data_IF_903412044371
#
_entry.id   IF_903412044371
#
_cell.length_a   1.000
_cell.length_b   1.000
_cell.length_c   1.000
_cell.angle_alpha   90.00
_cell.angle_beta   90.00
_cell.angle_gamma   90.00
#
_symmetry.space_group_name_H-M   'P 1'
#
loop_
_entity.id
_entity.type
_entity.pdbx_description
1 polymer ?
#
# COMPACT_ATOMS: atom_id res chain seq x y z
N UNK A 1 -48.70 20.81 -4.58
CA UNK A 1 -49.29 20.35 -5.41
C UNK A 1 -48.45 18.83 -5.14
N UNK A 2 -49.36 17.87 -4.91
CA UNK A 2 -48.76 16.44 -4.56
C UNK A 2 -49.08 15.82 -6.19
N UNK A 3 -47.66 15.49 -6.38
CA UNK A 3 -47.50 14.78 -7.82
C UNK A 3 -47.90 13.63 -8.04
N UNK A 4 -48.50 12.83 -7.02
CA UNK A 4 -49.20 11.48 -7.20
C UNK A 4 -47.36 10.09 -6.99
N UNK A 5 -45.87 11.05 -6.96
CA UNK A 5 -45.03 9.65 -6.96
C UNK A 5 -45.34 8.95 -5.67
N UNK A 6 -45.09 7.25 -5.95
CA UNK A 6 -44.26 6.93 -4.62
C UNK A 6 -43.03 6.60 -4.57
N UNK A 7 -42.48 7.21 -3.50
CA UNK A 7 -41.36 7.24 -3.24
C UNK A 7 -40.95 6.06 -2.05
N UNK A 8 -39.90 5.64 -2.27
CA UNK A 8 -39.78 4.00 -1.54
C UNK A 8 -37.91 4.61 -0.80
N UNK A 9 -37.59 4.64 -0.43
CA UNK A 9 -36.69 4.72 0.67
C UNK A 9 -35.47 3.95 1.12
N UNK A 10 -34.73 3.29 0.54
CA UNK A 10 -34.53 1.49 1.09
C UNK A 10 -33.59 1.79 2.14
N UNK A 11 -33.74 1.79 3.45
CA UNK A 11 -32.36 2.18 4.54
C UNK A 11 -31.62 1.14 5.08
N UNK A 12 -31.19 -0.33 4.24
CA UNK A 12 -30.20 -1.91 5.02
C UNK A 12 -30.75 -1.95 6.34
N UNK A 13 -31.63 -1.76 6.77
CA UNK A 13 -31.80 -2.01 8.23
C UNK A 13 -33.09 -1.20 9.13
N UNK A 14 -33.32 -2.43 9.76
CA UNK A 14 -34.74 -1.73 10.65
C UNK A 14 -34.23 -0.45 11.55
N UNK A 15 -33.56 -0.02 12.28
CA UNK A 15 -32.90 0.88 12.85
C UNK A 15 -32.77 2.15 12.22
N UNK A 16 -31.62 1.92 10.63
CA UNK A 16 -31.96 3.00 10.24
C UNK A 16 -32.73 3.32 9.47
N UNK A 17 -34.05 2.58 9.27
CA UNK A 17 -35.51 3.18 8.69
C UNK A 17 -35.99 4.01 9.67
N UNK A 18 -35.97 3.32 10.68
CA UNK A 18 -36.73 4.20 11.95
C UNK A 18 -35.90 5.58 12.54
N UNK A 19 -34.99 5.71 12.42
CA UNK A 19 -34.07 7.38 12.35
C UNK A 19 -34.29 7.99 11.15
N UNK A 20 -34.59 7.46 10.18
CA UNK A 20 -34.95 8.26 8.87
C UNK A 20 -36.00 9.03 8.73
N UNK A 21 -37.09 8.07 9.04
CA UNK A 21 -38.58 8.40 9.29
C UNK A 21 -39.12 9.31 10.40
N UNK A 22 -38.14 9.62 11.83
CA UNK A 22 -38.29 10.50 12.75
C UNK A 22 -37.21 11.58 11.54
N UNK A 23 -36.01 11.53 11.30
CA UNK A 23 -35.47 12.91 10.89
C UNK A 23 -36.37 13.13 9.75
N UNK A 24 -37.19 12.70 8.68
CA UNK A 24 -37.95 12.87 7.86
C UNK A 24 -39.41 13.59 8.63
N UNK A 25 -39.59 13.24 9.32
CA UNK A 25 -40.86 13.76 10.08
C UNK A 25 -40.65 15.22 10.98
N UNK A 26 -39.46 15.64 10.97
CA UNK A 26 -38.91 16.76 11.64
C UNK A 26 -38.88 17.83 10.54
N UNK A 27 -38.63 17.89 9.55
CA UNK A 27 -38.23 18.25 8.00
C UNK A 27 -39.97 18.60 7.58
N UNK A 28 -41.11 17.82 8.40
CA UNK A 28 -42.61 18.18 7.64
C UNK A 28 -42.76 16.93 6.40
N UNK A 29 -42.16 16.11 6.47
CA UNK A 29 -42.22 14.80 5.22
C UNK A 29 -43.17 13.51 6.55
N UNK A 30 -44.14 13.30 6.11
CA UNK A 30 -44.53 12.48 6.62
C UNK A 30 -44.09 11.12 5.69
N UNK A 31 -42.94 10.19 6.46
CA UNK A 31 -42.27 8.99 5.78
C UNK A 31 -43.39 8.01 7.11
N UNK A 32 -43.93 6.71 6.23
CA UNK A 32 -44.31 5.66 6.22
C UNK A 32 -43.54 4.40 6.80
N UNK A 33 -43.19 4.01 7.79
CA UNK A 33 -42.48 2.88 7.74
C UNK A 33 -43.54 1.50 7.37
N UNK A 34 -43.49 1.35 6.11
CA UNK A 34 -43.51 -0.04 5.45
C UNK A 34 -43.26 -1.07 4.41
N UNK A 35 -43.30 -2.07 4.42
CA UNK A 35 -42.10 -2.72 3.15
C UNK A 35 -43.71 -2.85 2.42
N UNK A 36 -44.98 -2.39 2.36
CA UNK A 36 -45.91 -2.84 1.67
C UNK A 36 -46.35 -1.22 1.09
N UNK A 37 -45.97 -0.95 -0.02
CA UNK A 37 -46.54 0.34 -0.38
C UNK A 37 -46.86 0.67 -1.34
N UNK A 38 -48.73 0.59 -0.95
CA UNK A 38 -49.52 0.65 -1.73
C UNK A 38 -50.14 2.09 -2.08
N UNK A 39 -50.27 2.83 -0.91
CA UNK A 39 -50.65 4.34 -1.80
C UNK A 39 -49.35 5.30 -2.20
N UNK A 40 -50.04 6.44 -2.22
CA UNK A 40 -49.12 7.59 -2.66
C UNK A 40 -48.62 8.09 -1.65
N UNK A 41 -46.93 7.97 -1.26
CA UNK A 41 -46.70 8.44 -0.07
C UNK A 41 -45.06 8.12 -0.32
N UNK A 42 -44.81 8.43 0.74
CA UNK A 42 -42.89 8.81 0.94
C UNK A 42 -42.83 6.95 2.31
N UNK A 43 -42.14 6.12 1.86
CA UNK A 43 -42.37 5.12 2.56
C UNK A 43 -40.47 4.70 2.91
N UNK A 44 -39.74 4.63 4.16
CA UNK A 44 -38.98 3.90 4.53
C UNK A 44 -39.25 2.28 4.31
N UNK A 45 -38.16 1.64 3.77
CA UNK A 45 -38.19 0.52 3.77
C UNK A 45 -36.88 -0.28 4.62
N UNK A 46 -36.80 -1.59 4.99
CA UNK A 46 -35.77 -2.22 5.37
C UNK A 46 -34.69 -2.83 4.48
N UNK A 47 -34.96 -2.56 3.50
CA UNK A 47 -34.23 -3.66 2.30
C UNK A 47 -32.82 -2.75 1.92
N UNK A 48 -31.92 -3.24 1.15
CA UNK A 48 -30.43 -2.70 1.07
C UNK A 48 -30.16 -2.92 -0.50
N UNK A 49 -30.56 -1.57 -0.99
CA UNK A 49 -30.28 -0.98 -2.73
C UNK A 49 -29.26 -0.24 -2.79
N UNK A 50 -27.95 -0.48 -3.88
CA UNK A 50 -26.64 0.22 -3.68
C UNK A 50 -27.37 1.22 -4.46
N UNK A 51 -28.38 1.27 -5.81
CA UNK A 51 -28.68 2.71 -6.35
C UNK A 51 -30.22 3.38 -6.18
N UNK A 52 -30.12 3.82 -6.12
CA UNK A 52 -31.89 3.96 -6.70
C UNK A 52 -32.04 4.03 -7.87
N UNK A 53 -33.56 4.08 -8.85
CA UNK A 53 -34.26 4.08 -9.87
C UNK A 53 -35.80 5.08 -9.81
N UNK A 54 -35.82 5.50 -11.04
CA UNK A 54 -37.33 6.18 -11.09
C UNK A 54 -37.68 5.37 -12.15
N UNK A 55 -39.12 5.17 -12.42
CA UNK A 55 -39.97 4.23 -13.20
C UNK A 55 -41.27 5.84 -13.63
N UNK A 56 -41.00 6.59 -14.15
CA UNK A 56 -41.95 7.65 -14.87
C UNK A 56 -43.37 7.32 -14.95
N UNK A 57 -43.69 5.95 -15.47
CA UNK A 57 -44.71 5.23 -16.63
C UNK A 57 -45.60 5.00 -15.03
N UNK A 58 -44.95 4.36 -13.94
CA UNK A 58 -46.07 3.88 -12.55
C UNK A 58 -45.86 4.86 -11.84
N UNK A 59 -45.14 5.90 -11.86
CA UNK A 59 -44.73 6.93 -10.75
C UNK A 59 -44.46 7.00 -9.48
N UNK A 60 -43.11 5.87 -9.87
CA UNK A 60 -42.37 5.05 -8.78
C UNK A 60 -40.96 5.68 -8.96
N UNK A 61 -40.53 6.27 -7.61
CA UNK A 61 -39.15 6.72 -7.59
C UNK A 61 -38.97 5.52 -6.03
N UNK A 62 -37.58 4.83 -6.16
CA UNK A 62 -37.07 3.73 -5.13
C UNK A 62 -35.45 4.91 -5.17
N UNK A 63 -35.03 4.95 -3.97
CA UNK A 63 -33.97 5.78 -3.66
C UNK A 63 -32.99 4.56 -2.31
N UNK A 64 -31.60 4.26 -3.29
CA UNK A 64 -30.97 3.33 -2.77
C UNK A 64 -30.48 3.56 -1.72
N UNK A 65 -29.82 2.99 -0.86
CA UNK A 65 -29.51 3.10 0.30
C UNK A 65 -27.95 3.83 0.48
N UNK A 66 -27.48 3.18 -0.74
CA UNK A 66 -26.13 4.20 -1.18
C UNK A 66 -26.41 5.57 -1.71
N UNK A 67 -27.05 5.88 -1.51
CA UNK A 67 -27.94 7.46 -2.08
C UNK A 67 -27.99 8.11 -1.44
N UNK A 68 -29.18 7.51 -0.01
CA UNK A 68 -29.27 8.26 0.85
C UNK A 68 -28.09 8.46 2.34
N UNK A 69 -27.75 7.70 2.33
CA UNK A 69 -26.15 6.71 3.22
C UNK A 69 -24.47 7.13 2.43
N UNK A 70 -24.26 8.06 2.30
CA UNK A 70 -22.77 7.98 1.59
C UNK A 70 -21.97 6.43 2.35
N UNK A 71 -22.32 5.57 1.58
CA UNK A 71 -21.41 4.13 2.00
C UNK A 71 -20.53 4.41 1.05
N UNK A 72 -19.14 5.11 0.92
CA UNK A 72 -18.15 5.32 0.06
C UNK A 72 -18.01 3.91 -0.42
N UNK A 73 -18.51 3.61 -1.54
CA UNK A 73 -17.77 2.49 -2.42
C UNK A 73 -16.20 2.59 -2.17
N UNK A 74 -15.56 1.82 -1.05
CA UNK A 74 -14.53 1.56 -1.40
C UNK A 74 -14.36 0.70 -2.87
N UNK A 75 -13.63 2.24 -3.64
CA UNK A 75 -12.56 1.26 -4.47
C UNK A 75 -11.75 0.47 -4.13
N UNK A 76 -11.70 -0.11 -4.23
CA UNK A 76 -10.69 -1.06 -4.26
C UNK A 76 -9.54 -0.99 -4.50
N UNK A 77 -8.91 0.39 -4.63
CA UNK A 77 -7.59 0.65 -4.99
C UNK A 77 -6.81 -0.75 -4.89
N UNK A 78 -6.52 -1.57 -5.83
CA UNK A 78 -5.28 -2.41 -6.16
C UNK A 78 -4.27 -1.55 -6.12
N UNK A 79 -3.19 -2.17 -4.62
CA UNK A 79 -2.07 -1.94 -4.35
C UNK A 79 -1.27 -2.20 -5.45
N UNK A 80 -1.06 -1.47 -6.63
CA UNK A 80 0.41 -2.28 -7.83
C UNK A 80 1.11 -2.31 -6.66
N UNK A 81 1.80 -3.93 -6.65
CA UNK A 81 2.92 -3.60 -5.98
C UNK A 81 4.12 -2.63 -6.40
N UNK A 82 4.86 -1.74 -5.96
CA UNK A 82 5.87 -0.79 -6.56
C UNK A 82 7.13 -1.91 -6.99
N UNK A 83 6.95 -2.07 -8.08
CA UNK A 83 7.92 -2.89 -8.52
C UNK A 83 9.18 -2.28 -8.56
N UNK A 84 10.04 -2.95 -8.18
CA UNK A 84 11.39 -2.54 -7.88
C UNK A 84 11.86 -1.48 -8.38
N UNK A 85 11.97 -0.21 -8.08
CA UNK A 85 12.51 0.67 -9.02
C UNK A 85 14.02 0.47 -9.31
N UNK A 86 13.98 -0.29 -10.83
CA UNK A 86 14.99 -0.06 -11.67
C UNK A 86 15.38 0.83 -12.11
N UNK A 87 16.07 1.83 -11.36
CA UNK A 87 16.84 2.99 -11.82
C UNK A 87 18.20 2.53 -12.63
N UNK A 88 17.80 2.48 -13.88
CA UNK A 88 18.37 2.93 -14.98
C UNK A 88 19.77 3.50 -14.71
N UNK A 89 21.11 3.15 -14.70
CA UNK A 89 21.97 4.07 -14.73
C UNK A 89 21.75 5.42 -16.12
N UNK A 90 22.34 6.27 -16.01
CA UNK A 90 22.34 7.38 -17.15
C UNK A 90 24.04 7.49 -17.35
N UNK A 91 24.20 8.75 -18.94
CA UNK A 91 25.48 8.53 -18.96
C UNK A 91 25.83 9.22 -17.68
N UNK A 92 27.45 9.05 -17.71
CA UNK A 92 27.70 9.46 -16.08
C UNK A 92 27.49 8.87 -14.76
N UNK A 93 26.81 8.17 -14.79
CA UNK A 93 26.20 7.47 -13.78
C UNK A 93 27.43 6.61 -13.34
N UNK A 94 27.97 5.83 -11.86
CA UNK A 94 28.03 4.53 -11.55
C UNK A 94 27.28 3.62 -11.81
N UNK A 95 27.63 2.51 -12.22
CA UNK A 95 27.46 1.10 -12.57
C UNK A 95 27.97 0.51 -11.95
N UNK A 96 26.79 -0.49 -10.88
CA UNK A 96 27.86 -1.84 -10.57
C UNK A 96 27.10 -2.91 -11.77
N UNK A 97 28.67 -3.58 -12.40
CA UNK A 97 28.09 -5.18 -12.45
C UNK A 97 28.05 -6.01 -11.46
N UNK A 98 27.74 -7.08 -11.83
CA UNK A 98 27.29 -8.31 -11.05
C UNK A 98 28.41 -8.81 -10.66
N UNK A 99 29.56 -8.96 -11.82
CA UNK A 99 31.03 -9.69 -11.86
C UNK A 99 32.08 -8.81 -12.07
N UNK A 100 31.49 -7.62 -12.29
CA UNK A 100 33.09 -6.55 -12.81
C UNK A 100 33.35 -5.60 -11.77
N UNK A 101 32.11 -5.17 -11.03
CA UNK A 101 31.89 -4.65 -10.02
C UNK A 101 31.61 -3.09 -10.35
N UNK A 102 32.22 -2.15 -9.75
CA UNK A 102 32.22 -0.38 -10.06
C UNK A 102 32.63 -0.13 -11.28
N UNK A 103 31.69 0.66 -12.26
CA UNK A 103 32.31 1.60 -13.78
C UNK A 103 31.58 2.21 -13.65
N UNK A 104 31.97 3.15 -14.85
CA UNK A 104 30.98 4.54 -15.13
C UNK A 104 30.45 4.14 -16.53
N UNK A 105 29.24 4.58 -16.46
CA UNK A 105 28.27 4.50 -17.78
C UNK A 105 28.91 5.71 -18.55
N UNK A 106 29.91 5.41 -19.80
CA UNK A 106 29.52 6.45 -20.84
C UNK A 106 28.87 6.16 -21.80
N UNK A 107 28.06 5.81 -22.03
CA UNK A 107 26.76 5.85 -22.98
C UNK A 107 26.35 4.46 -23.76
N UNK A 108 25.67 4.25 -24.81
CA UNK A 108 25.22 3.86 -25.40
C UNK A 108 26.27 3.27 -26.97
N UNK A 109 26.56 2.27 -27.32
CA UNK A 109 27.22 2.15 -28.65
C UNK A 109 26.59 0.73 -29.34
N UNK A 110 26.54 1.61 -30.25
CA UNK A 110 25.54 0.08 -31.78
C UNK A 110 26.85 -0.32 -32.14
N UNK A 111 26.31 -1.58 -31.96
CA UNK A 111 27.89 -2.41 -32.61
C UNK A 111 27.19 -3.83 -33.67
N UNK A 112 27.42 -3.42 -34.91
CA UNK A 112 27.12 -4.34 -35.91
C UNK A 112 28.09 -5.25 -36.27
N UNK A 113 27.63 -6.59 -35.94
CA UNK A 113 28.21 -8.18 -36.40
C UNK A 113 27.79 -9.10 -37.47
N UNK A 114 28.24 -10.01 -37.86
CA UNK A 114 27.81 -10.76 -38.79
C UNK A 114 26.59 -11.31 -38.45
N UNK A 115 25.84 -11.35 -37.14
CA UNK A 115 24.05 -11.66 -36.71
C UNK A 115 23.71 -10.48 -36.39
N UNK A 116 23.91 -9.73 -36.80
CA UNK A 116 22.91 -7.94 -36.93
C UNK A 116 23.37 -7.42 -36.35
N UNK A 117 22.59 -6.08 -35.87
CA UNK A 117 23.55 -4.76 -34.98
C UNK A 117 22.42 -4.77 -34.03
N UNK A 118 23.30 -4.62 -32.88
CA UNK A 118 22.80 -4.93 -31.41
C UNK A 118 23.41 -3.13 -30.93
N UNK A 119 22.51 -3.01 -29.80
CA UNK A 119 22.78 -2.04 -28.57
C UNK A 119 23.18 -2.48 -27.40
N UNK A 120 24.75 -2.10 -27.11
CA UNK A 120 25.59 -2.27 -26.18
C UNK A 120 25.61 -1.16 -25.10
N UNK A 121 25.27 -0.84 -23.69
CA UNK A 121 26.58 0.13 -22.74
C UNK A 121 27.48 -0.10 -22.57
N UNK A 122 28.12 0.75 -22.89
CA UNK A 122 29.66 1.28 -22.60
C UNK A 122 30.09 1.72 -21.26
N UNK A 123 30.44 0.99 -20.11
CA UNK A 123 31.20 1.07 -19.10
C UNK A 123 32.71 0.77 -19.27
N UNK A 124 33.13 2.85 -18.50
CA UNK A 124 34.33 2.24 -18.07
C UNK A 124 35.03 1.97 -16.64
N UNK A 125 35.93 0.85 -16.62
CA UNK A 125 36.89 1.09 -15.52
C UNK A 125 38.17 1.35 -14.84
N UNK A 126 38.53 1.38 -14.03
CA UNK A 126 40.47 1.58 -13.62
C UNK A 126 40.79 1.48 -14.64
N UNK A 127 42.13 2.49 -15.06
CA UNK A 127 42.86 2.28 -16.10
C UNK A 127 42.36 2.32 -17.56
N UNK A 128 40.84 3.05 -17.67
CA UNK A 128 40.84 3.34 -18.75
C UNK A 128 39.96 1.79 -19.76
N UNK A 129 39.95 0.49 -19.13
CA UNK A 129 39.04 -0.62 -19.81
C UNK A 129 37.93 -0.26 -20.11
N UNK A 130 37.07 -0.84 -21.22
CA UNK A 130 35.68 -0.13 -21.52
C UNK A 130 35.23 -2.07 -21.91
N UNK A 131 34.06 -1.74 -20.75
CA UNK A 131 33.40 -3.37 -20.91
C UNK A 131 32.06 -2.70 -21.54
N UNK A 132 31.56 -3.57 -22.78
CA UNK A 132 30.42 -3.89 -23.40
C UNK A 132 29.00 -4.40 -23.03
N UNK A 133 28.31 -4.23 -22.21
CA UNK A 133 26.95 -4.62 -21.89
C UNK A 133 25.66 -4.58 -22.81
N UNK A 134 25.49 -6.06 -23.04
CA UNK A 134 24.30 -6.03 -24.56
C UNK A 134 23.14 -5.34 -23.53
N UNK A 135 22.22 -4.17 -23.87
CA UNK A 135 21.09 -4.01 -23.56
C UNK A 135 19.91 -5.21 -23.20
N UNK A 136 20.10 -6.22 -23.89
CA UNK A 136 19.69 -7.37 -23.41
C UNK A 136 19.84 -8.03 -21.81
N UNK A 137 21.02 -7.45 -21.06
CA UNK A 137 21.35 -7.92 -20.26
C UNK A 137 21.72 -6.96 -18.96
N UNK A 138 21.12 -5.85 -19.24
CA UNK A 138 20.64 -4.58 -18.50
C UNK A 138 20.49 -5.33 -16.93
N UNK A 139 19.80 -6.28 -16.72
CA UNK A 139 19.32 -6.48 -15.61
C UNK A 139 20.85 -6.73 -14.49
N UNK A 140 21.66 -7.25 -15.12
CA UNK A 140 22.94 -7.60 -14.29
C UNK A 140 23.58 -6.32 -13.88
N UNK A 141 23.26 -5.17 -14.74
CA UNK A 141 23.43 -3.83 -13.94
C UNK A 141 22.56 -3.05 -13.40
N UNK A 142 23.37 -2.38 -11.94
CA UNK A 142 22.47 -2.11 -11.35
C UNK A 142 23.40 -0.83 -10.65
N UNK A 143 22.23 0.47 -10.89
CA UNK A 143 22.73 2.16 -10.66
C UNK A 143 23.59 2.17 -9.26
N UNK A 144 24.75 2.69 -8.83
CA UNK A 144 25.42 2.71 -7.69
C UNK A 144 25.06 3.80 -7.07
N UNK A 145 24.14 3.32 -5.82
CA UNK A 145 23.91 3.93 -4.79
C UNK A 145 24.74 4.21 -3.91
N UNK A 146 25.60 5.21 -3.63
CA UNK A 146 26.20 5.26 -2.56
C UNK A 146 26.23 6.23 -1.73
N UNK A 147 27.25 6.43 -0.97
CA UNK A 147 27.43 7.80 -0.27
C UNK A 147 27.90 9.11 -1.17
N UNK A 148 27.97 10.31 -1.29
CA UNK A 148 28.29 11.31 -1.44
C UNK A 148 30.06 11.45 -2.27
N UNK A 149 30.55 10.53 -2.13
CA UNK A 149 31.81 10.43 -2.71
C UNK A 149 31.86 9.61 -3.61
N UNK A 150 33.20 9.92 -4.63
CA UNK A 150 33.53 9.22 -6.03
C UNK A 150 33.94 7.34 -5.79
N UNK A 151 32.59 6.76 -6.37
CA UNK A 151 33.43 5.40 -5.95
C UNK A 151 34.81 5.34 -6.36
N UNK A 152 35.38 4.20 -5.74
CA UNK A 152 36.35 3.76 -6.63
C UNK A 152 36.51 2.51 -7.83
N UNK A 153 36.66 2.72 -8.78
CA UNK A 153 36.58 2.23 -10.10
C UNK A 153 37.27 0.74 -9.47
N UNK A 154 36.40 -0.58 -10.23
CA UNK A 154 37.53 -1.36 -9.90
C UNK A 154 37.91 -2.06 -11.54
N UNK A 155 38.77 -2.72 -11.56
CA UNK A 155 39.83 -3.11 -12.73
C UNK A 155 38.93 -4.80 -13.20
N UNK A 156 38.48 -4.96 -14.60
CA UNK A 156 38.36 -5.61 -14.99
C UNK A 156 39.11 -7.20 -14.78
N UNK A 157 38.67 -8.21 -14.66
CA UNK A 157 39.29 -9.63 -14.20
C UNK A 157 40.09 -9.23 -13.05
N UNK A 158 39.98 -8.34 -12.21
CA UNK A 158 40.79 -8.05 -10.85
C UNK A 158 40.09 -8.94 -9.67
N UNK A 159 40.42 -9.75 -8.79
CA UNK A 159 39.62 -10.22 -7.45
C UNK A 159 39.55 -9.31 -6.46
N UNK A 160 39.83 -7.92 -6.48
CA UNK A 160 39.29 -7.17 -5.29
C UNK A 160 38.01 -6.83 -5.06
N UNK A 161 36.93 -7.24 -5.79
CA UNK A 161 35.41 -6.81 -6.14
C UNK A 161 35.22 -8.40 -5.58
N UNK A 162 35.48 -9.60 -5.77
CA UNK A 162 35.42 -10.37 -4.99
C UNK A 162 35.47 -11.11 -4.30
N UNK A 163 36.59 -10.80 -3.51
CA UNK A 163 36.82 -10.48 -1.92
C UNK A 163 35.88 -9.62 -1.46
N UNK A 164 35.69 -8.78 -1.61
CA UNK A 164 34.34 -7.74 -1.24
C UNK A 164 33.31 -8.54 -1.22
N UNK A 165 32.89 -8.50 -2.14
CA UNK A 165 32.00 -10.08 -2.03
C UNK A 165 31.40 -10.93 -1.34
N UNK A 166 32.38 -11.41 -0.89
CA UNK A 166 32.40 -12.83 -0.07
C UNK A 166 33.03 -12.43 1.13
N UNK A 167 34.02 -11.23 1.71
CA UNK A 167 33.45 -10.20 2.98
C UNK A 167 31.83 -10.15 3.27
N UNK A 168 31.80 -9.30 2.42
CA UNK A 168 30.18 -8.64 2.60
C UNK A 168 29.44 -9.80 2.91
N UNK A 169 29.29 -10.95 1.86
CA UNK A 169 28.32 -11.96 2.25
C UNK A 169 28.78 -13.14 3.51
N UNK A 170 30.10 -12.76 3.90
CA UNK A 170 30.17 -13.96 5.44
C UNK A 170 29.13 -12.68 6.25
N UNK A 171 29.94 -11.41 6.56
CA UNK A 171 29.10 -10.54 7.28
C UNK A 171 27.89 -10.88 7.49
N UNK A 172 26.69 -10.71 6.22
CA UNK A 172 25.23 -11.37 6.08
C UNK A 172 25.12 -12.17 6.96
N UNK A 173 25.55 -13.11 6.54
CA UNK A 173 25.85 -14.86 6.86
C UNK A 173 25.69 -14.82 8.80
N UNK A 174 26.89 -14.27 9.21
CA UNK A 174 26.92 -14.05 10.23
C UNK A 174 25.46 -12.99 11.21
N UNK A 175 25.25 -11.91 10.70
CA UNK A 175 24.58 -11.14 11.19
C UNK A 175 23.21 -12.23 11.28
N UNK A 176 23.02 -13.05 9.95
CA UNK A 176 21.38 -13.64 10.07
C UNK A 176 21.66 -14.93 10.94
N UNK A 177 22.98 -14.97 11.46
CA UNK A 177 22.87 -16.52 12.42
C UNK A 177 22.24 -15.52 13.87
N UNK A 178 22.99 -14.22 14.22
CA UNK A 178 22.50 -13.48 15.22
C UNK A 178 21.22 -13.07 15.52
N UNK A 179 20.96 -12.58 14.48
CA UNK A 179 19.07 -12.49 14.30
C UNK A 179 18.07 -13.46 14.61
N UNK A 180 18.83 -14.96 14.48
CA UNK A 180 18.22 -15.99 14.24
C UNK A 180 17.79 -16.35 15.67
N UNK A 181 19.10 -16.47 16.11
CA UNK A 181 19.71 -16.41 17.91
C UNK A 181 18.26 -15.64 18.50
N UNK A 182 18.94 -14.22 18.23
CA UNK A 182 18.15 -13.09 18.67
C UNK A 182 16.64 -13.34 19.26
N UNK A 183 15.93 -13.81 17.69
CA UNK A 183 14.76 -14.69 17.36
C UNK A 183 13.97 -15.89 18.79
N UNK A 184 15.07 -17.04 18.60
CA UNK A 184 14.88 -17.62 19.41
C UNK A 184 14.76 -17.67 20.89
N UNK A 185 15.90 -16.44 21.10
CA UNK A 185 15.91 -16.34 22.90
C UNK A 185 14.63 -15.74 22.85
N UNK A 186 14.24 -14.65 22.50
CA UNK A 186 12.80 -13.98 22.26
C UNK A 186 11.78 -14.64 22.26
N UNK A 187 11.29 -15.98 21.71
CA UNK A 187 10.59 -16.96 21.22
C UNK A 187 10.35 -17.93 22.86
N UNK A 188 11.75 -18.00 23.29
CA UNK A 188 11.54 -18.73 24.67
C UNK A 188 10.94 -18.01 26.11
N UNK A 189 11.55 -16.82 25.74
CA UNK A 189 10.61 -15.73 26.97
C UNK A 189 9.47 -15.29 26.76
N UNK A 190 8.76 -15.20 28.01
CA UNK A 190 7.48 -15.11 27.91
C UNK A 190 7.21 -13.86 28.51
N UNK A 191 7.06 -13.05 27.28
CA UNK A 191 6.33 -11.57 27.55
C UNK A 191 5.29 -11.30 28.42
N UNK A 192 4.78 -9.98 28.86
CA UNK A 192 3.68 -9.40 29.38
C UNK A 192 2.53 -9.20 27.95
N UNK A 193 1.50 -10.10 28.54
CA UNK A 193 0.36 -9.66 27.68
C UNK A 193 -0.22 -8.70 28.22
N UNK A 194 -0.80 -7.46 27.56
CA UNK A 194 -1.36 -6.30 28.21
C UNK A 194 -3.15 -7.06 27.65
N UNK A 195 -3.90 -6.27 28.60
CA UNK A 195 -5.53 -6.34 28.49
C UNK A 195 -5.83 -5.96 27.04
N UNK A 196 -6.91 -6.66 26.93
CA UNK A 196 -7.60 -5.71 25.81
C UNK A 196 -8.54 -4.41 25.77
N UNK A 197 -8.63 -3.83 24.92
CA UNK A 197 -9.18 -2.67 24.52
C UNK A 197 -10.53 -2.40 25.43
N UNK A 198 -10.51 -1.61 26.75
CA UNK A 198 -11.25 -1.59 27.37
C UNK A 198 -12.23 0.35 27.25
N UNK A 199 -13.40 0.44 27.37
CA UNK A 199 -14.15 2.21 27.22
C UNK A 199 -12.72 3.55 27.25
N UNK A 200 -12.01 3.31 28.41
CA UNK A 200 -11.14 4.41 28.39
C UNK A 200 -10.28 3.94 26.95
N UNK A 201 -9.60 3.25 26.67
CA UNK A 201 -9.00 3.35 25.74
C UNK A 201 -9.92 3.83 24.20
N UNK A 202 -11.07 3.38 23.95
CA UNK A 202 -12.00 4.26 23.03
C UNK A 202 -11.91 5.53 23.44
N UNK A 203 -12.44 6.08 24.71
CA UNK A 203 -12.14 7.37 24.74
C UNK A 203 -11.08 8.04 24.88
N UNK A 204 -9.96 7.43 24.96
CA UNK A 204 -8.69 8.20 24.41
C UNK A 204 -8.44 8.32 22.83
N UNK A 205 -8.98 6.84 22.40
CA UNK A 205 -8.57 6.75 20.69
C UNK A 205 -9.12 8.24 20.06
N UNK A 206 -10.89 8.34 20.33
CA UNK A 206 -12.27 9.20 20.14
C UNK A 206 -11.62 10.65 20.47
N UNK A 207 -10.58 10.77 21.36
CA UNK A 207 -10.62 12.14 21.61
C UNK A 207 -9.41 12.64 20.06
N UNK A 208 -9.05 11.62 19.47
CA UNK A 208 -7.52 11.98 18.40
C UNK A 208 -8.66 12.73 17.35
N UNK A 209 -8.39 14.33 16.59
CA UNK A 209 -9.49 14.99 16.05
C UNK A 209 -9.20 14.23 14.62
N UNK A 210 -8.17 13.43 13.70
CA UNK A 210 -7.91 13.02 12.82
C UNK A 210 -8.57 11.60 12.70
N UNK A 211 -8.62 11.26 11.32
CA UNK A 211 -9.69 10.20 10.72
C UNK A 211 -8.28 9.28 10.46
N UNK A 212 -7.79 8.11 11.07
CA UNK A 212 -6.92 7.28 10.67
C UNK A 212 -7.05 6.79 9.05
N UNK A 213 -5.77 6.94 8.34
CA UNK A 213 -5.93 6.35 7.02
C UNK A 213 -5.59 4.56 7.25
N UNK A 214 -6.02 4.05 6.18
CA UNK A 214 -6.14 2.74 6.22
C UNK A 214 -4.93 1.67 6.44
N UNK A 215 -4.15 2.74 6.28
CA UNK A 215 -2.30 1.65 6.25
C UNK A 215 -2.16 2.36 8.11
N UNK A 216 -2.51 3.55 8.67
CA UNK A 216 -2.50 3.81 9.95
C UNK A 216 -3.59 2.67 11.09
N UNK A 217 -4.79 2.48 10.29
CA UNK A 217 -5.39 1.35 11.20
C UNK A 217 -5.13 0.45 11.12
N UNK A 218 -4.81 -0.44 10.19
CA UNK A 218 -4.07 -1.82 9.81
C UNK A 218 -2.81 -1.78 11.09
N UNK A 219 -1.80 -0.45 11.38
CA UNK A 219 -0.44 -0.60 12.13
C UNK A 219 -1.07 -0.37 13.09
N UNK A 220 -1.88 0.13 13.97
CA UNK A 220 -2.32 0.19 15.33
C UNK A 220 -2.92 -1.38 15.55
N UNK A 221 -3.67 -1.45 14.59
CA UNK A 221 -4.59 -3.23 14.60
C UNK A 221 -3.73 -4.12 14.94
N UNK A 222 -2.41 -4.12 14.21
CA UNK A 222 -1.28 -5.43 14.02
C UNK A 222 -0.16 -4.97 15.66
N UNK A 223 -0.15 -3.70 15.97
CA UNK A 223 0.95 -3.10 17.28
C UNK A 223 -0.39 -4.12 18.13
N UNK A 224 -1.85 -3.75 18.26
CA UNK A 224 -2.10 -4.02 19.74
C UNK A 224 -2.42 -5.68 19.74
N UNK A 225 -2.74 -6.21 18.41
CA UNK A 225 -2.88 -7.56 18.41
C UNK A 225 -0.99 -8.14 19.17
N UNK A 226 -0.04 -7.71 18.59
CA UNK A 226 0.91 -7.73 19.36
C UNK A 226 1.25 -7.64 20.62
N UNK A 227 0.98 -6.54 21.43
CA UNK A 227 0.96 -5.65 23.01
C UNK A 227 0.48 -7.38 23.57
N UNK A 228 -0.89 -7.46 23.26
CA UNK A 228 -2.13 -8.18 23.94
C UNK A 228 -1.39 -9.80 23.54
N UNK A 229 -0.31 -10.45 23.32
CA UNK A 229 0.28 -11.51 23.29
C UNK A 229 1.21 -11.87 24.16
N UNK A 230 1.55 -13.29 24.96
CA UNK A 230 2.19 -13.17 25.12
C UNK A 230 3.74 -13.51 25.31
N UNK A 231 4.16 -13.22 23.90
CA UNK A 231 5.05 -13.07 23.06
C UNK A 231 6.02 -11.71 23.49
N UNK A 232 7.47 -11.60 23.83
CA UNK A 232 8.15 -10.51 23.22
C UNK A 232 7.55 -9.65 22.40
N UNK A 233 6.95 -8.45 21.97
CA UNK A 233 6.88 -7.59 20.73
C UNK A 233 8.16 -7.52 20.54
N UNK A 234 8.16 -7.64 18.97
CA UNK A 234 9.79 -6.78 18.09
C UNK A 234 8.71 -6.50 16.68
N UNK A 235 8.63 -5.05 16.70
CA UNK A 235 7.91 -4.32 15.72
C UNK A 235 8.43 -3.04 14.92
N UNK A 236 9.06 -3.40 14.34
CA UNK A 236 9.74 -1.73 12.96
C UNK A 236 8.11 -1.20 12.48
N UNK A 237 7.81 0.12 12.75
CA UNK A 237 6.79 0.85 11.63
C UNK A 237 7.46 1.59 11.25
N UNK A 238 7.24 1.78 9.98
CA UNK A 238 8.23 2.60 8.92
C UNK A 238 7.00 3.86 8.36
N UNK A 239 7.20 4.92 8.34
CA UNK A 239 6.46 6.02 7.80
C UNK A 239 7.07 7.26 7.37
N UNK A 240 6.18 8.06 6.86
CA UNK A 240 7.15 9.23 6.77
C UNK A 240 6.70 10.57 7.46
N UNK A 241 7.48 11.49 7.35
CA UNK A 241 7.75 12.64 8.55
C UNK A 241 6.12 13.64 8.22
N UNK A 242 5.61 13.80 9.65
CA UNK A 242 3.76 14.80 9.32
C UNK A 242 3.13 13.26 9.07
N UNK A 243 3.23 12.40 8.82
CA UNK A 243 2.00 11.46 8.52
C UNK A 243 1.32 11.09 9.43
N UNK A 244 1.69 11.35 11.22
CA UNK A 244 1.00 10.70 11.91
C UNK A 244 1.18 9.26 12.53
N UNK A 245 2.65 9.45 12.32
CA UNK A 245 3.19 7.71 13.04
C UNK A 245 3.25 7.60 14.40
#
# INVERSE_FOLDING_TARGET
KKSGYKAIIECGGNDRAKRLSENLSGEGVIATESDNCFSPGAYCASGYLTRGFILHDEKLAVIGTCDVFLSGVKEKFVKKKRNDTFNAPEIGDYAVHEVHGVGIVRGMKRISSTDGTKDYVALEYAGGDMLYVPVEQMDRLTKYLGSDETPKLNKIGGAEFDKVKQRVKESISRMTIDLKKLYRDRAAMKGFAFSPDNDLTKEFEDAFPYELTEDQAQSVAEIKKDMESEKVMDRLLLGDVGFGK
#
